data_IF_483558803026
#
_entry.id   IF_483558803026
#
_cell.length_a   1.000
_cell.length_b   1.000
_cell.length_c   1.000
_cell.angle_alpha   90.00
_cell.angle_beta   90.00
_cell.angle_gamma   90.00
#
_symmetry.space_group_name_H-M   'P 1'
#
loop_
_entity.id
_entity.type
_entity.pdbx_description
1 polymer ?
#
# COMPACT_ATOMS: atom_id res chain seq x y z
N UNK A 1 -22.68 5.83 -17.07
CA UNK A 1 -22.69 4.90 -18.15
C UNK A 1 -20.85 4.24 -17.77
N UNK A 2 -21.14 3.29 -18.14
CA UNK A 2 -19.94 2.04 -18.11
C UNK A 2 -18.96 3.14 -19.56
N UNK A 3 -17.71 3.00 -19.22
CA UNK A 3 -16.40 3.32 -20.00
C UNK A 3 -17.07 2.25 -21.16
N UNK A 4 -17.10 2.89 -22.42
CA UNK A 4 -17.11 2.13 -23.54
C UNK A 4 -15.26 1.56 -23.87
N UNK A 5 -15.15 0.75 -23.24
CA UNK A 5 -13.51 -0.01 -22.93
C UNK A 5 -13.33 -0.73 -24.15
N UNK A 6 -13.68 -0.05 -25.01
CA UNK A 6 -13.54 -0.40 -26.51
C UNK A 6 -13.34 0.25 -27.30
N UNK A 7 -12.59 1.80 -27.00
CA UNK A 7 -12.19 3.14 -27.65
C UNK A 7 -10.47 2.67 -27.44
N UNK A 8 -10.26 2.56 -28.89
CA UNK A 8 -8.39 1.93 -28.76
C UNK A 8 -8.07 3.03 -28.94
N UNK A 9 -8.08 4.55 -28.89
CA UNK A 9 -7.70 5.67 -29.17
C UNK A 9 -7.45 6.05 -27.74
N UNK A 10 -8.29 6.28 -26.66
CA UNK A 10 -7.70 6.12 -25.08
C UNK A 10 -7.11 4.91 -24.26
N UNK A 11 -7.50 4.08 -25.03
CA UNK A 11 -6.47 2.97 -24.36
C UNK A 11 -5.13 3.31 -24.75
N UNK A 12 -4.55 3.95 -26.15
CA UNK A 12 -3.32 4.44 -26.32
C UNK A 12 -2.98 5.66 -25.72
N UNK A 13 -3.65 6.67 -25.32
CA UNK A 13 -3.62 7.66 -24.41
C UNK A 13 -3.20 7.15 -22.45
N UNK A 14 -4.04 6.44 -22.51
CA UNK A 14 -4.19 5.84 -20.87
C UNK A 14 -2.79 5.20 -20.91
N UNK A 15 -2.13 4.38 -21.94
CA UNK A 15 -0.87 4.11 -22.06
C UNK A 15 0.33 4.74 -22.13
N UNK A 16 0.34 5.88 -22.75
CA UNK A 16 1.31 7.18 -22.89
C UNK A 16 1.29 7.21 -21.40
N UNK A 17 -0.14 8.44 -21.08
CA UNK A 17 0.11 8.74 -19.66
C UNK A 17 0.47 8.09 -18.64
N UNK A 18 0.17 6.41 -18.47
CA UNK A 18 1.58 5.15 -17.90
C UNK A 18 3.10 5.27 -17.87
N UNK A 19 2.64 5.22 -18.95
CA UNK A 19 4.62 5.43 -19.42
C UNK A 19 5.25 6.65 -19.29
N UNK A 20 4.71 7.66 -18.67
CA UNK A 20 5.22 8.86 -18.08
C UNK A 20 5.17 8.76 -17.08
N UNK A 21 4.29 8.47 -16.37
CA UNK A 21 4.05 8.63 -14.97
C UNK A 21 4.82 7.74 -14.07
N UNK A 22 5.08 7.57 -12.63
CA UNK A 22 5.87 7.27 -11.84
C UNK A 22 4.80 6.16 -10.96
N UNK A 23 4.19 5.26 -11.77
CA UNK A 23 3.30 4.37 -10.90
C UNK A 23 3.71 3.44 -9.78
N UNK A 24 2.96 3.93 -8.88
CA UNK A 24 3.73 2.70 -7.78
C UNK A 24 2.16 2.59 -6.72
N UNK A 25 2.12 1.19 -6.56
CA UNK A 25 0.91 0.75 -5.77
C UNK A 25 1.36 0.56 -4.16
N UNK A 26 0.86 1.28 -3.63
CA UNK A 26 0.95 1.63 -2.01
C UNK A 26 0.86 -0.09 -1.32
N UNK A 27 0.77 -1.19 -2.06
CA UNK A 27 0.87 -2.15 -0.81
C UNK A 27 0.70 -3.52 -1.89
N UNK A 28 1.19 -4.27 -1.85
CA UNK A 28 0.97 -5.85 -2.35
C UNK A 28 1.95 -6.66 -1.61
N UNK A 29 1.28 -7.85 -1.20
CA UNK A 29 1.60 -8.86 -0.96
C UNK A 29 2.39 -10.03 -1.57
N UNK A 30 2.44 -9.60 -3.08
CA UNK A 30 2.81 -10.83 -4.25
C UNK A 30 4.29 -11.24 -3.41
N UNK A 31 5.32 -10.54 -2.40
CA UNK A 31 6.47 -11.64 -1.92
C UNK A 31 5.69 -12.73 -0.77
N UNK A 32 4.22 -13.12 -0.01
CA UNK A 32 4.01 -13.78 0.79
C UNK A 32 3.15 -15.16 -0.62
N UNK A 33 3.55 -14.68 -1.69
CA UNK A 33 3.21 -16.26 -2.62
C UNK A 33 4.08 -16.38 -2.21
N UNK A 34 5.46 -16.04 -3.46
CA UNK A 34 6.88 -16.40 -3.24
C UNK A 34 7.58 -17.33 -2.35
N UNK A 35 7.16 -16.94 -1.36
CA UNK A 35 7.73 -17.23 -0.16
C UNK A 35 6.55 -18.64 0.64
N UNK A 36 5.40 -18.87 -0.04
CA UNK A 36 4.62 -19.79 0.57
C UNK A 36 4.09 -20.46 -0.11
N UNK A 37 4.18 -20.04 -1.41
CA UNK A 37 3.73 -21.29 -2.52
C UNK A 37 4.58 -21.60 -3.80
N UNK A 38 5.91 -21.10 -3.59
CA UNK A 38 6.85 -20.99 -4.47
C UNK A 38 6.39 -20.18 -5.89
N UNK A 39 5.64 -18.78 -5.71
CA UNK A 39 5.53 -17.93 -7.06
C UNK A 39 6.73 -17.34 -7.42
N UNK A 40 7.21 -17.38 -8.70
CA UNK A 40 8.19 -16.61 -8.86
C UNK A 40 7.27 -15.46 -10.09
N UNK A 41 7.44 -14.40 -8.84
CA UNK A 41 7.38 -13.19 -9.58
C UNK A 41 8.27 -12.55 -10.56
N UNK A 42 9.27 -13.05 -10.71
CA UNK A 42 10.07 -12.96 -12.39
C UNK A 42 9.42 -13.37 -13.14
N UNK A 43 9.24 -14.30 -13.12
CA UNK A 43 8.75 -15.07 -14.72
C UNK A 43 7.04 -14.92 -14.73
N UNK A 44 6.56 -15.03 -16.30
CA UNK A 44 5.45 -14.45 -16.41
C UNK A 44 4.48 -15.15 -16.28
N UNK A 45 3.02 -15.05 -15.55
CA UNK A 45 2.21 -15.83 -15.53
C UNK A 45 0.79 -15.48 -16.02
N UNK A 46 -0.01 -16.45 -16.39
CA UNK A 46 -1.07 -16.16 -17.34
C UNK A 46 -1.76 -15.70 -16.49
N UNK A 47 -2.79 -14.49 -16.19
CA UNK A 47 -3.78 -13.83 -15.32
C UNK A 47 -5.23 -14.81 -15.30
N UNK A 48 -5.22 -15.22 -14.08
CA UNK A 48 -6.48 -16.06 -13.34
C UNK A 48 -7.26 -14.91 -12.80
N UNK A 49 -8.61 -15.59 -13.44
CA UNK A 49 -10.47 -14.68 -12.92
C UNK A 49 -10.28 -15.24 -10.74
N UNK A 50 -10.45 -14.99 -9.97
CA UNK A 50 -10.91 -14.83 -8.74
C UNK A 50 -9.67 -15.78 -7.64
N UNK A 51 -8.29 -15.51 -7.63
CA UNK A 51 -7.48 -15.84 -7.15
C UNK A 51 -7.36 -15.27 -5.89
N UNK A 52 -6.46 -15.42 -4.93
CA UNK A 52 -6.12 -14.78 -3.91
C UNK A 52 -4.78 -14.20 -3.95
N UNK A 53 -3.98 -15.11 -4.63
CA UNK A 53 -2.72 -14.71 -5.09
C UNK A 53 -2.22 -15.24 -6.29
N UNK A 54 -0.80 -14.51 -7.06
CA UNK A 54 -0.20 -14.63 -8.30
C UNK A 54 -0.94 -13.57 -9.27
N UNK A 55 -1.29 -12.72 -8.37
CA UNK A 55 -1.90 -10.91 -9.26
C UNK A 55 -0.42 -10.67 -9.89
N UNK A 56 0.68 -10.28 -9.41
CA UNK A 56 1.33 -9.62 -9.82
C UNK A 56 2.92 -10.19 -10.35
N UNK A 57 3.46 -9.90 -11.44
CA UNK A 57 4.55 -10.19 -11.92
C UNK A 57 5.42 -9.68 -12.41
N UNK A 58 6.55 -9.14 -12.53
CA UNK A 58 7.60 -8.14 -13.26
C UNK A 58 6.79 -8.11 -14.63
N UNK A 59 6.83 -8.91 -15.16
CA UNK A 59 6.32 -8.87 -16.49
C UNK A 59 5.29 -7.93 -16.96
N UNK A 60 4.30 -8.72 -16.46
CA UNK A 60 2.49 -8.42 -16.30
C UNK A 60 2.90 -6.76 -15.67
N UNK A 61 3.75 -6.42 -14.48
CA UNK A 61 3.64 -4.97 -14.01
C UNK A 61 4.22 -3.97 -14.80
N UNK A 62 5.51 -4.91 -15.67
CA UNK A 62 5.60 -3.60 -16.78
C UNK A 62 4.70 -3.50 -17.80
N UNK A 63 4.36 -4.24 -18.71
CA UNK A 63 3.20 -4.40 -19.35
C UNK A 63 1.87 -3.43 -19.23
N UNK A 64 1.44 -3.61 -18.27
CA UNK A 64 0.41 -2.77 -17.01
C UNK A 64 0.92 -1.18 -16.70
N UNK A 65 2.40 -0.96 -16.75
CA UNK A 65 3.19 0.28 -16.77
C UNK A 65 3.00 0.58 -15.07
N UNK A 66 3.11 -0.72 -14.26
CA UNK A 66 2.97 -0.66 -13.07
C UNK A 66 4.90 -0.60 -12.31
N UNK A 67 4.98 0.71 -12.16
CA UNK A 67 6.77 1.15 -12.11
C UNK A 67 7.53 0.77 -10.61
N UNK A 68 6.41 0.53 -9.86
CA UNK A 68 7.16 0.25 -8.89
C UNK A 68 5.90 0.04 -7.40
N UNK A 69 5.94 -0.62 -6.37
CA UNK A 69 5.09 -1.18 -5.71
C UNK A 69 5.93 -1.25 -4.31
N UNK A 70 5.39 -1.01 -3.12
CA UNK A 70 5.60 -1.51 -1.72
C UNK A 70 5.60 -2.57 -1.39
N UNK A 71 5.93 -3.56 -1.34
CA UNK A 71 6.20 -4.65 -1.27
C UNK A 71 6.24 -5.42 0.20
N UNK A 72 5.45 -5.13 0.47
CA UNK A 72 5.04 -5.78 2.15
C UNK A 72 5.49 -7.24 2.40
N UNK A 73 6.08 -7.36 3.70
CA UNK A 73 7.07 -8.29 4.54
C UNK A 73 6.10 -8.73 5.96
N UNK A 74 5.19 -9.73 5.50
CA UNK A 74 4.30 -10.15 6.38
C UNK A 74 5.16 -11.30 7.43
N UNK A 75 5.24 -11.24 9.12
CA UNK A 75 5.04 -12.29 9.45
C UNK A 75 3.52 -13.10 10.17
N UNK A 76 3.95 -13.98 10.45
CA UNK A 76 2.87 -15.07 10.80
C UNK A 76 2.34 -14.73 12.81
N UNK A 77 1.70 -13.80 13.11
CA UNK A 77 0.92 -13.02 14.43
C UNK A 77 1.22 -14.26 15.38
N UNK A 78 1.21 -15.80 15.22
CA UNK A 78 1.13 -16.68 16.10
C UNK A 78 2.40 -16.90 16.29
N UNK A 79 3.43 -16.64 15.77
CA UNK A 79 4.97 -17.31 15.57
C UNK A 79 5.24 -16.57 17.41
N UNK A 80 5.84 -16.63 18.23
CA UNK A 80 6.87 -16.29 19.49
C UNK A 80 7.95 -14.87 18.51
N UNK A 81 7.80 -14.04 19.62
CA UNK A 81 8.47 -12.62 19.28
C UNK A 81 9.92 -12.75 18.70
N UNK A 82 10.52 -13.57 19.40
CA UNK A 82 11.53 -13.67 18.79
C UNK A 82 11.98 -14.94 17.24
N UNK A 83 11.02 -15.43 17.07
CA UNK A 83 10.88 -15.99 15.86
C UNK A 83 10.44 -15.30 14.59
N UNK A 84 9.41 -14.53 15.09
CA UNK A 84 8.92 -12.92 14.18
C UNK A 84 10.00 -12.09 13.49
N UNK A 85 10.72 -11.80 14.82
CA UNK A 85 12.34 -11.29 14.20
C UNK A 85 12.82 -11.68 13.36
N UNK A 86 13.72 -12.87 13.84
CA UNK A 86 14.20 -13.72 12.93
C UNK A 86 13.55 -13.98 11.36
N UNK A 87 12.42 -14.35 11.29
CA UNK A 87 11.88 -14.39 10.15
C UNK A 87 11.79 -13.18 9.31
N UNK A 88 11.40 -12.02 9.85
CA UNK A 88 11.37 -10.48 9.09
C UNK A 88 12.73 -10.83 8.53
N UNK A 89 13.77 -10.63 9.01
CA UNK A 89 15.40 -10.25 9.00
C UNK A 89 15.63 -11.24 7.72
N UNK A 90 15.20 -12.73 7.87
CA UNK A 90 15.55 -13.69 6.51
C UNK A 90 15.05 -12.80 5.50
N UNK A 91 13.32 -12.69 5.47
CA UNK A 91 12.71 -12.65 4.79
C UNK A 91 12.61 -10.84 3.76
N UNK A 92 13.82 -9.77 4.53
CA UNK A 92 13.91 -8.93 4.39
C UNK A 92 15.19 -9.10 2.89
N UNK A 93 16.02 -10.46 3.84
CA UNK A 93 17.23 -10.22 2.81
C UNK A 93 17.10 -11.57 1.65
N UNK A 94 15.89 -12.14 1.94
CA UNK A 94 15.73 -12.36 0.31
C UNK A 94 15.05 -11.71 -0.31
N UNK A 95 13.95 -10.61 -0.07
CA UNK A 95 13.43 -9.72 -0.56
C UNK A 95 14.71 -8.55 -1.57
N UNK A 96 15.22 -8.68 -0.88
CA UNK A 96 16.51 -7.56 -1.10
C UNK A 96 17.11 -8.17 -2.09
N UNK A 97 17.50 -9.73 -2.12
CA UNK A 97 18.52 -10.49 -2.79
C UNK A 97 17.48 -10.83 -4.19
N UNK A 98 16.10 -11.03 -4.24
CA UNK A 98 15.19 -11.52 -5.17
C UNK A 98 15.56 -9.60 -5.97
N UNK A 99 15.00 -8.42 -5.41
CA UNK A 99 15.27 -7.27 -6.52
C UNK A 99 16.31 -6.83 -6.73
N UNK A 100 17.69 -6.64 -6.09
CA UNK A 100 18.93 -6.70 -6.63
C UNK A 100 19.47 -7.72 -7.45
N UNK A 101 19.34 -9.56 -8.05
CA UNK A 101 19.23 -10.54 -8.72
C UNK A 101 18.65 -10.42 -10.23
N UNK A 102 17.02 -10.02 -9.49
CA UNK A 102 16.11 -9.92 -10.89
C UNK A 102 16.37 -9.09 -11.84
N UNK A 103 16.20 -9.23 -13.58
CA UNK A 103 16.72 -8.13 -14.35
C UNK A 103 15.29 -7.36 -14.47
N UNK A 104 15.72 -5.83 -14.45
CA UNK A 104 14.77 -5.18 -14.42
C UNK A 104 14.06 -4.29 -13.29
N UNK A 105 14.06 -5.31 -11.85
CA UNK A 105 13.91 -4.95 -10.72
C UNK A 105 15.05 -4.01 -10.22
N UNK A 106 14.88 -3.17 -9.09
CA UNK A 106 15.54 -1.95 -8.24
C UNK A 106 15.44 -2.33 -6.27
N UNK A 107 15.93 -2.41 -6.06
CA UNK A 107 15.63 -2.51 -4.33
C UNK A 107 15.77 -0.56 -3.75
N UNK A 108 14.79 0.03 -3.41
CA UNK A 108 14.74 1.13 -3.28
C UNK A 108 13.97 1.42 -2.04
N UNK A 109 14.94 2.45 -1.43
CA UNK A 109 14.57 2.73 0.18
C UNK A 109 15.29 4.41 0.33
N UNK A 110 14.71 5.43 -0.86
CA UNK A 110 14.89 6.69 -0.56
C UNK A 110 14.76 7.09 -2.27
N UNK A 111 14.50 8.25 -2.43
CA UNK A 111 13.93 8.95 -3.16
C UNK A 111 15.03 9.21 -4.33
N UNK A 112 16.18 8.84 -4.14
CA UNK A 112 17.32 9.05 -5.14
C UNK A 112 17.58 7.92 -5.67
N UNK A 113 17.24 6.73 -5.04
CA UNK A 113 17.20 5.51 -5.55
C UNK A 113 15.94 5.21 -6.50
N UNK A 114 14.94 5.85 -5.81
CA UNK A 114 13.72 5.47 -7.12
C UNK A 114 13.63 6.36 -8.26
N UNK A 115 14.21 7.51 -8.42
CA UNK A 115 14.70 7.84 -9.33
C UNK A 115 15.80 7.23 -10.42
N UNK A 116 16.92 6.75 -9.72
CA UNK A 116 17.70 6.28 -10.34
C UNK A 116 16.90 4.95 -11.28
N UNK A 117 16.05 4.17 -10.23
CA UNK A 117 15.30 2.87 -11.05
C UNK A 117 14.43 3.31 -12.21
N UNK A 118 13.52 4.52 -11.87
CA UNK A 118 12.75 5.37 -12.96
C UNK A 118 13.57 5.36 -14.31
N UNK A 119 14.67 6.33 -14.18
CA UNK A 119 15.86 6.34 -15.51
C UNK A 119 16.28 5.55 -15.93
N UNK A 120 16.63 4.24 -15.29
CA UNK A 120 16.64 2.79 -15.43
C UNK A 120 15.72 1.91 -16.06
N UNK A 121 14.67 2.52 -16.12
CA UNK A 121 13.19 1.58 -16.34
C UNK A 121 13.05 0.45 -15.60
N UNK A 122 13.40 0.26 -14.71
CA UNK A 122 13.38 -0.78 -13.65
C UNK A 122 12.11 -0.70 -12.68
N UNK A 123 11.61 -1.67 -12.01
CA UNK A 123 10.38 -1.68 -11.18
C UNK A 123 11.18 -1.39 -9.63
N UNK A 124 10.62 -0.48 -9.41
CA UNK A 124 11.27 -0.05 -7.77
C UNK A 124 10.74 -1.10 -6.64
N UNK A 125 11.04 -1.82 -6.04
CA UNK A 125 11.09 -2.84 -5.01
C UNK A 125 11.41 -2.33 -3.86
N UNK A 126 10.35 -1.73 -3.43
CA UNK A 126 10.00 -0.71 -1.94
C UNK A 126 9.56 -1.61 -0.71
N UNK A 127 10.71 -1.57 0.33
CA UNK A 127 10.07 -2.53 1.00
C UNK A 127 9.96 -2.45 2.13
N UNK A 128 8.55 -2.43 2.69
CA UNK A 128 7.73 -2.55 3.56
C UNK A 128 7.53 -3.45 4.65
N UNK A 129 7.55 -3.72 5.94
CA UNK A 129 6.61 -4.23 7.33
C UNK A 129 5.14 -4.46 7.41
N UNK A 130 4.17 -4.92 7.07
CA UNK A 130 2.89 -5.03 7.56
C UNK A 130 2.71 -6.12 8.84
N UNK A 131 2.52 -5.37 9.76
CA UNK A 131 2.56 -5.69 11.71
C UNK A 131 3.95 -5.31 11.90
N UNK A 132 4.04 -4.59 12.61
CA UNK A 132 5.27 -3.78 13.49
C UNK A 132 6.03 -4.68 14.22
N UNK A 133 4.64 -5.64 14.79
CA UNK A 133 5.05 -6.54 15.92
C UNK A 133 6.30 -7.91 15.69
N UNK A 134 6.54 -7.78 14.69
CA UNK A 134 7.62 -8.36 13.83
C UNK A 134 9.04 -7.62 14.58
N UNK A 135 9.27 -6.09 14.29
CA UNK A 135 10.33 -5.73 14.70
C UNK A 135 10.81 -5.82 16.26
N UNK A 136 9.54 -5.99 17.07
CA UNK A 136 10.03 -6.40 18.23
C UNK A 136 9.78 -4.92 19.17
N UNK A 137 11.16 -4.73 20.19
CA UNK A 137 11.30 -3.72 20.52
C UNK A 137 12.13 -2.49 20.02
N UNK A 138 12.37 -1.61 20.72
CA UNK A 138 13.40 -0.61 20.04
C UNK A 138 14.48 -0.76 19.41
N UNK A 139 14.99 -1.80 19.97
CA UNK A 139 16.55 -2.60 20.16
C UNK A 139 16.35 -3.20 18.90
N UNK A 140 15.20 -3.39 18.60
CA UNK A 140 14.97 -4.77 17.57
C UNK A 140 14.61 -3.91 16.46
N UNK A 141 13.94 -2.59 16.06
CA UNK A 141 13.98 -1.82 15.05
C UNK A 141 15.44 -1.39 14.89
N UNK A 142 16.54 -0.77 15.52
CA UNK A 142 18.01 -0.45 15.36
C UNK A 142 18.83 -2.10 14.38
N UNK A 143 18.58 -3.05 14.82
CA UNK A 143 19.01 -4.09 14.35
C UNK A 143 18.19 -4.25 12.90
N UNK A 144 17.06 -4.07 12.46
CA UNK A 144 16.83 -3.90 10.99
C UNK A 144 17.11 -3.00 10.13
N UNK A 145 17.59 -1.50 11.20
CA UNK A 145 17.99 -0.28 10.10
C UNK A 145 16.97 0.25 9.39
N UNK A 146 16.92 1.72 9.73
CA UNK A 146 16.21 2.09 8.83
C UNK A 146 16.19 2.54 7.52
N UNK A 147 17.43 1.68 7.14
CA UNK A 147 18.07 1.76 5.70
C UNK A 147 17.03 1.28 5.03
N UNK A 148 16.98 -0.09 5.36
CA UNK A 148 16.14 -1.33 4.90
C UNK A 148 14.60 -1.45 4.83
N UNK A 149 14.19 -0.59 5.46
CA UNK A 149 12.52 -0.61 5.29
C UNK A 149 12.06 0.78 5.07
N UNK A 150 11.41 1.15 4.31
CA UNK A 150 10.85 2.86 3.90
C UNK A 150 9.44 2.70 4.86
N UNK A 151 8.64 1.84 5.42
CA UNK A 151 7.62 1.97 6.02
C UNK A 151 7.07 0.52 6.81
N UNK A 152 6.19 0.89 7.78
CA UNK A 152 5.90 -0.21 8.60
C UNK A 152 4.67 0.01 9.12
N UNK A 153 3.44 -0.62 8.54
CA UNK A 153 1.93 -0.75 9.22
C UNK A 153 2.03 -1.04 11.09
N UNK A 154 1.79 -0.53 12.02
CA UNK A 154 1.51 -0.49 13.09
C UNK A 154 1.16 -1.91 13.74
N UNK A 155 0.19 -2.24 13.17
CA UNK A 155 -0.74 -3.52 13.57
C UNK A 155 -1.47 -4.31 12.27
N UNK A 156 -1.18 -5.58 12.33
CA UNK A 156 -2.39 -6.43 11.12
C UNK A 156 -3.63 -6.53 11.74
N UNK A 157 -4.03 -8.00 10.78
CA UNK A 157 -5.28 -8.64 11.33
C UNK A 157 -5.75 -8.77 12.79
N UNK A 158 -4.43 -9.41 13.80
CA UNK A 158 -4.35 -9.68 14.90
C UNK A 158 -4.09 -8.04 15.89
N UNK A 159 -4.72 -7.75 16.99
CA UNK A 159 -4.34 -6.89 18.24
C UNK A 159 -2.44 -7.45 18.82
N UNK A 160 -1.63 -6.44 19.04
CA UNK A 160 -0.77 -6.83 19.20
C UNK A 160 0.23 -6.34 20.67
N UNK A 161 1.32 -6.26 20.90
CA UNK A 161 1.74 -5.88 22.08
C UNK A 161 2.05 -4.68 21.49
N UNK A 162 1.89 -3.95 21.04
CA UNK A 162 2.24 -2.85 20.21
C UNK A 162 0.59 -1.89 19.96
N UNK A 163 -0.27 -2.36 19.00
CA UNK A 163 -1.47 -1.79 18.98
C UNK A 163 -2.54 -2.42 18.82
N UNK A 164 -3.83 -2.15 18.78
CA UNK A 164 -5.27 -2.51 18.49
C UNK A 164 -5.48 -2.33 16.82
N UNK A 165 -5.74 -3.38 16.42
CA UNK A 165 -6.06 -3.69 14.70
C UNK A 165 -7.94 -2.93 14.94
N UNK A 166 -8.02 -2.75 13.91
CA UNK A 166 -9.66 -2.28 13.49
C UNK A 166 -10.51 -3.44 13.20
N UNK A 167 -10.09 -5.25 13.01
CA UNK A 167 -10.77 -6.12 12.45
C UNK A 167 -11.31 -6.52 14.08
N UNK A 168 -12.95 -6.75 13.63
CA UNK A 168 -13.95 -6.93 14.55
C UNK A 168 -13.62 -8.20 15.05
N UNK A 169 -12.94 -8.66 15.61
CA UNK A 169 -12.83 -10.10 16.57
C UNK A 169 -13.62 -9.92 17.79
N UNK A 170 -14.15 -10.75 18.40
CA UNK A 170 -15.66 -10.68 19.76
C UNK A 170 -14.29 -10.85 20.91
N UNK A 171 -13.27 -11.23 20.84
CA UNK A 171 -11.63 -11.72 21.51
C UNK A 171 -11.35 -10.39 21.93
N UNK A 172 -11.24 -9.97 20.79
CA UNK A 172 -10.75 -8.22 21.21
C UNK A 172 -10.97 -7.54 22.15
N UNK A 173 -12.01 -7.03 22.66
CA UNK A 173 -12.30 -6.36 23.42
C UNK A 173 -12.33 -7.08 24.95
N UNK A 174 -12.14 -7.88 24.88
CA UNK A 174 -11.60 -8.88 26.16
C UNK A 174 -10.25 -9.12 26.56
N UNK A 175 -9.39 -8.81 25.90
CA UNK A 175 -7.92 -9.31 25.79
C UNK A 175 -6.81 -8.25 24.90
N UNK A 176 -7.19 -7.57 24.16
CA UNK A 176 -6.07 -6.60 24.03
C UNK A 176 -5.93 -5.34 24.18
N UNK A 177 -5.31 -4.40 23.89
CA UNK A 177 -4.91 -2.97 24.55
C UNK A 177 -6.08 -2.45 23.46
N UNK A 178 -6.42 -1.25 24.25
CA UNK A 178 -7.02 0.07 23.29
C UNK A 178 -5.90 0.94 23.00
N UNK A 179 -6.21 1.24 21.33
CA UNK A 179 -5.16 2.41 20.98
C UNK A 179 -3.60 1.30 21.20
N UNK A 180 -2.59 2.55 21.18
CA UNK A 180 -1.47 2.03 21.06
C UNK A 180 -1.05 1.69 22.64
N UNK A 181 -0.62 1.02 22.75
CA UNK A 181 0.43 0.70 24.27
C UNK A 181 1.51 1.48 24.57
N UNK A 182 2.13 1.65 25.59
CA UNK A 182 3.42 1.84 26.06
C UNK A 182 4.83 1.71 24.67
N UNK A 183 4.66 0.04 24.83
CA UNK A 183 5.41 -0.13 23.26
C UNK A 183 5.28 0.08 22.29
N UNK A 184 3.73 0.50 21.80
CA UNK A 184 3.98 1.10 20.48
C UNK A 184 3.46 2.79 20.71
N UNK A 185 3.32 3.11 21.33
CA UNK A 185 4.02 4.80 21.92
C UNK A 185 5.33 4.62 21.47
N UNK A 186 6.53 4.24 22.25
CA UNK A 186 7.95 4.21 21.73
C UNK A 186 8.33 3.97 20.75
N UNK A 187 7.88 2.51 20.04
CA UNK A 187 7.62 2.95 18.10
C UNK A 187 7.69 3.42 17.66
N UNK A 188 6.28 4.49 17.32
CA UNK A 188 6.19 5.35 17.02
C UNK A 188 7.31 6.58 17.06
N UNK A 189 7.53 7.62 18.02
CA UNK A 189 8.68 7.85 18.65
C UNK A 189 10.31 7.38 17.80
N UNK A 190 10.27 6.02 17.61
CA UNK A 190 11.70 5.67 16.85
C UNK A 190 11.42 5.58 15.40
N UNK A 191 10.18 5.58 15.28
CA UNK A 191 9.84 5.68 13.32
C UNK A 191 10.22 6.73 13.04
N UNK A 192 9.91 7.79 13.73
CA UNK A 192 9.62 9.07 13.46
C UNK A 192 11.21 9.39 13.75
N UNK A 193 12.15 9.57 14.60
CA UNK A 193 13.31 9.62 14.73
C UNK A 193 14.18 9.15 13.33
N UNK A 194 13.63 7.71 13.26
CA UNK A 194 14.85 7.10 11.81
C UNK A 194 13.66 7.26 10.41
N UNK A 195 12.93 8.49 10.36
CA UNK A 195 11.94 8.87 8.88
C UNK A 195 11.71 7.73 8.61
N UNK A 196 11.05 6.61 9.23
CA UNK A 196 10.20 5.13 8.27
C UNK A 196 8.94 5.73 8.41
N UNK A 197 8.14 5.80 7.53
CA UNK A 197 6.44 5.79 6.94
C UNK A 197 5.97 5.07 7.54
N UNK A 198 5.31 6.03 8.79
CA UNK A 198 4.22 4.93 9.59
C UNK A 198 2.79 4.79 8.81
N UNK A 199 2.57 3.73 8.53
CA UNK A 199 1.30 2.96 7.32
C UNK A 199 -0.22 2.87 8.91
N UNK A 200 -0.99 3.79 8.88
CA UNK A 200 -2.31 3.55 10.01
C UNK A 200 -3.05 2.75 8.94
N UNK A 201 -2.99 1.94 7.76
CA UNK A 201 -3.82 0.88 7.55
C UNK A 201 -3.72 -0.47 8.62
N UNK A 202 -5.66 -0.74 8.79
CA UNK A 202 -5.83 -1.73 9.97
C UNK A 202 -6.13 -1.23 11.04
N UNK A 203 -5.19 -0.23 11.70
CA UNK A 203 -5.25 0.65 12.70
C UNK A 203 -6.88 0.60 13.48
N UNK A 204 -7.23 0.24 14.67
CA UNK A 204 -8.17 0.65 15.20
C UNK A 204 -8.61 2.05 15.17
N UNK A 205 -9.62 2.85 15.47
CA UNK A 205 -9.73 4.39 15.77
C UNK A 205 -9.23 4.60 16.36
N UNK A 206 -8.81 4.32 17.57
CA UNK A 206 -8.30 4.36 18.99
C UNK A 206 -6.64 4.44 18.67
N UNK A 207 -6.11 3.59 18.16
CA UNK A 207 -4.85 3.47 17.37
C UNK A 207 -4.46 4.37 16.41
N UNK A 208 -5.27 4.74 15.53
CA UNK A 208 -5.37 6.04 14.71
C UNK A 208 -4.91 7.44 15.54
N UNK A 209 -5.96 7.62 16.60
CA UNK A 209 -6.07 9.15 16.96
C UNK A 209 -4.56 9.06 17.90
N UNK A 210 -4.29 8.12 18.78
CA UNK A 210 -3.02 7.90 19.81
C UNK A 210 -1.88 8.60 18.77
N UNK A 211 -1.59 7.50 17.65
CA UNK A 211 -0.59 7.74 16.60
C UNK A 211 -0.35 9.53 16.15
N UNK A 212 -1.76 9.62 15.72
CA UNK A 212 -1.81 11.46 15.06
C UNK A 212 -1.34 12.00 16.42
N UNK A 213 -1.60 11.68 17.65
CA UNK A 213 -1.09 12.31 18.62
C UNK A 213 0.13 12.77 19.48
N UNK A 214 0.74 11.23 18.85
CA UNK A 214 2.11 11.39 19.02
C UNK A 214 3.00 11.68 18.10
N UNK A 215 2.39 11.65 16.43
CA UNK A 215 3.40 11.77 15.31
C UNK A 215 3.80 13.21 15.75
N UNK A 216 5.35 13.08 14.55
CA UNK A 216 6.16 14.44 13.99
C UNK A 216 5.17 14.85 13.04
N UNK A 217 4.33 15.39 13.27
CA UNK A 217 3.19 16.32 11.75
C UNK A 217 4.13 17.15 10.97
N UNK A 218 5.74 17.58 10.98
CA UNK A 218 6.68 17.73 9.91
C UNK A 218 6.60 16.63 9.13
N UNK A 219 6.47 15.22 9.17
CA UNK A 219 6.72 14.27 8.48
C UNK A 219 5.22 14.03 8.10
N UNK A 220 5.33 13.37 6.75
CA UNK A 220 3.91 12.59 5.99
C UNK A 220 4.02 11.24 7.01
N UNK A 221 1.88 11.32 7.29
CA UNK A 221 1.50 9.42 7.45
C UNK A 221 0.97 9.01 6.31
N UNK A 222 0.75 7.94 6.18
CA UNK A 222 0.15 7.42 5.14
C UNK A 222 -0.84 6.08 5.75
N UNK A 223 -2.25 6.33 5.01
CA UNK A 223 -2.38 4.42 4.86
C UNK A 223 -2.54 3.58 3.58
N UNK A 224 -2.08 2.99 3.69
CA UNK A 224 -1.73 2.28 2.31
C UNK A 224 -2.48 1.27 1.29
N UNK A 225 -3.76 1.10 2.14
CA UNK A 225 -4.78 0.48 1.44
C UNK A 225 -6.11 0.19 2.13
N UNK A 226 -6.88 1.27 1.88
CA UNK A 226 -8.33 1.22 2.53
C UNK A 226 -9.20 1.99 1.63
N UNK A 227 -10.20 2.07 2.36
CA UNK A 227 -11.71 2.69 1.55
C UNK A 227 -11.62 4.17 2.32
N UNK A 228 -12.88 4.57 2.04
CA UNK A 228 -13.45 5.33 2.61
C UNK A 228 -15.38 5.68 3.12
N UNK A 229 -14.80 5.70 4.66
CA UNK A 229 -16.69 5.13 5.58
C UNK A 229 -17.64 6.37 4.87
N UNK A 230 -17.64 7.61 4.70
CA UNK A 230 -18.12 8.38 3.73
C UNK A 230 -18.43 7.92 2.36
N UNK A 231 -17.79 6.99 1.64
CA UNK A 231 -18.51 6.19 0.78
C UNK A 231 -19.23 5.05 0.81
N UNK A 232 -18.72 4.25 1.84
CA UNK A 232 -18.91 3.34 2.55
C UNK A 232 -18.73 2.60 3.61
N UNK A 233 -19.70 3.22 4.77
CA UNK A 233 -19.05 2.53 5.68
C UNK A 233 -18.65 0.72 6.25
N UNK A 234 -17.69 0.77 6.66
CA UNK A 234 -16.97 -0.31 6.44
C UNK A 234 -16.24 -0.28 7.80
N UNK A 235 -15.94 -1.38 8.63
CA UNK A 235 -14.67 -1.53 9.95
C UNK A 235 -12.96 -1.34 9.32
N UNK A 236 -13.03 -1.61 8.11
CA UNK A 236 -11.46 -1.46 7.67
C UNK A 236 -11.40 0.38 6.73
N UNK A 237 -12.54 0.82 6.72
CA UNK A 237 -12.30 2.11 6.19
C UNK A 237 -12.54 3.45 7.26
N UNK A 238 -11.30 4.02 6.61
CA UNK A 238 -11.08 5.56 7.76
C UNK A 238 -12.14 6.45 7.39
N UNK A 239 -12.80 7.28 8.29
CA UNK A 239 -13.76 8.52 8.03
C UNK A 239 -12.98 9.43 7.67
N UNK A 240 -13.37 11.20 7.23
CA UNK A 240 -13.51 11.95 7.06
C UNK A 240 -12.10 12.55 7.81
N UNK A 241 -12.60 12.58 9.55
CA UNK A 241 -11.53 13.21 10.01
C UNK A 241 -10.62 12.25 10.03
N UNK A 242 -10.24 11.48 10.05
CA UNK A 242 -9.06 10.27 9.89
C UNK A 242 -8.48 10.60 8.33
N UNK A 243 -9.28 10.84 7.20
CA UNK A 243 -8.85 11.55 6.05
C UNK A 243 -7.76 12.97 6.25
N UNK A 244 -9.07 13.61 6.69
CA UNK A 244 -7.78 15.28 7.05
C UNK A 244 -7.13 15.06 8.04
N UNK A 245 -6.42 14.28 8.72
CA UNK A 245 -5.81 14.11 9.78
C UNK A 245 -4.43 13.53 9.18
N UNK A 246 -4.35 12.54 8.12
CA UNK A 246 -3.67 11.90 6.75
C UNK A 246 -2.97 13.37 6.31
N UNK A 247 -3.87 14.00 5.71
CA UNK A 247 -3.73 14.84 4.49
C UNK A 247 -3.13 16.20 5.63
N UNK A 248 -3.54 16.76 6.68
CA UNK A 248 -2.76 17.60 7.20
C UNK A 248 -1.07 17.60 8.00
N UNK A 249 -0.36 16.31 7.75
CA UNK A 249 0.67 15.99 7.80
C UNK A 249 1.42 15.64 6.48
N UNK A 250 0.91 16.18 5.35
CA UNK A 250 1.05 15.95 4.03
C UNK A 250 1.02 14.67 3.57
N UNK A 251 0.73 13.38 3.84
CA UNK A 251 0.67 12.42 3.61
C UNK A 251 -0.23 12.05 2.61
N UNK A 252 -0.98 10.46 2.19
CA UNK A 252 -1.40 10.18 1.45
C UNK A 252 -2.17 8.59 1.30
N UNK A 253 -3.00 8.64 1.19
CA UNK A 253 -4.42 7.17 0.98
C UNK A 253 -4.34 6.39 0.13
N UNK A 254 -4.08 5.28 -0.15
CA UNK A 254 -4.16 4.54 -1.07
C UNK A 254 -5.87 3.44 -0.76
N UNK A 255 -6.34 3.74 -2.11
CA UNK A 255 -7.39 3.22 -2.54
C UNK A 255 -7.38 1.87 -2.58
N UNK A 256 -7.92 0.57 -1.94
CA UNK A 256 -7.38 -0.90 -2.12
C UNK A 256 -8.37 -1.23 -3.09
N UNK A 257 -8.48 -2.10 -3.50
CA UNK A 257 -8.47 -2.89 -5.00
C UNK A 257 -10.05 -4.38 -4.36
N UNK A 258 -10.34 -4.25 -3.26
CA UNK A 258 -11.32 -5.30 -2.48
C UNK A 258 -12.97 -4.55 -2.66
N UNK A 259 -13.32 -5.08 -3.59
CA UNK A 259 -15.26 -4.79 -3.89
C UNK A 259 -15.86 -4.66 -2.77
N UNK A 260 -15.70 -5.33 -1.80
CA UNK A 260 -16.43 -5.50 -0.33
C UNK A 260 -15.86 -5.00 0.85
N UNK A 261 -14.74 -3.81 0.42
CA UNK A 261 -14.60 -2.52 1.54
C UNK A 261 -14.93 -1.38 0.34
N UNK A 262 -15.20 -1.34 -0.76
CA UNK A 262 -15.27 -0.26 -1.64
C UNK A 262 -16.95 -0.07 -2.01
N UNK A 263 -17.98 -1.00 -1.63
CA UNK A 263 -19.35 -1.02 -1.50
C UNK A 263 -20.26 -1.59 -1.52
N UNK A 264 -21.63 -1.84 -1.74
CA UNK A 264 -22.37 -3.27 -1.33
C UNK A 264 -22.12 -4.38 -2.77
N UNK A 265 -22.16 -5.84 -1.70
CA UNK A 265 -21.78 -7.13 -2.67
C UNK A 265 -22.32 -6.81 -4.58
N UNK A 266 -23.90 -6.15 -4.56
CA UNK A 266 -24.28 -5.95 -5.62
C UNK A 266 -23.09 -4.85 -6.71
N UNK A 267 -22.65 -4.27 -6.19
CA UNK A 267 -21.77 -3.66 -7.20
C UNK A 267 -20.53 -3.92 -7.37
N UNK A 268 -20.13 -5.41 -6.59
CA UNK A 268 -18.82 -5.75 -6.86
C UNK A 268 -18.28 -5.86 -8.65
N UNK A 269 -19.19 -6.02 -9.20
CA UNK A 269 -19.02 -6.16 -11.03
C UNK A 269 -18.70 -4.64 -11.35
N UNK A 270 -18.74 -3.74 -11.05
CA UNK A 270 -18.12 -2.16 -11.50
C UNK A 270 -16.82 -1.49 -10.83
N UNK A 271 -15.90 -2.62 -10.49
CA UNK A 271 -14.80 -2.57 -9.59
C UNK A 271 -13.91 -1.51 -9.75
N UNK A 272 -13.87 -0.94 -11.28
CA UNK A 272 -12.93 0.40 -11.54
C UNK A 272 -13.93 1.49 -11.03
N UNK A 273 -15.27 1.58 -11.40
CA UNK A 273 -16.25 2.14 -11.03
C UNK A 273 -16.70 2.80 -9.27
N UNK A 274 -16.05 1.84 -8.46
CA UNK A 274 -15.92 1.14 -7.03
C UNK A 274 -14.55 2.23 -6.64
N UNK A 275 -13.80 1.58 -7.03
CA UNK A 275 -12.31 2.94 -6.89
C UNK A 275 -12.18 4.11 -6.91
N UNK A 276 -13.01 4.47 -7.98
CA UNK A 276 -12.86 5.79 -8.75
C UNK A 276 -14.01 6.77 -8.18
N UNK A 277 -14.96 6.20 -7.14
CA UNK A 277 -16.07 6.93 -6.32
C UNK A 277 -14.99 6.94 -4.80
N UNK A 278 -14.12 6.55 -4.62
CA UNK A 278 -13.44 6.07 -3.25
C UNK A 278 -12.24 7.58 -3.59
N UNK A 279 -11.93 7.56 -4.73
CA UNK A 279 -10.92 8.70 -5.16
C UNK A 279 -11.28 9.86 -5.08
N UNK A 280 -12.10 10.03 -5.85
CA UNK A 280 -13.27 11.50 -6.10
C UNK A 280 -13.41 11.77 -4.36
N UNK A 281 -14.08 10.78 -3.71
CA UNK A 281 -14.07 11.44 -2.39
C UNK A 281 -13.11 11.53 -1.58
N UNK A 282 -11.52 11.31 -2.16
CA UNK A 282 -10.80 11.52 -1.65
C UNK A 282 -10.15 12.69 -1.99
N UNK A 283 -10.68 13.01 -3.10
CA UNK A 283 -9.97 14.64 -3.95
C UNK A 283 -10.86 15.59 -3.53
N UNK A 284 -12.32 15.61 -3.42
CA UNK A 284 -13.52 16.55 -2.73
C UNK A 284 -13.22 16.65 -1.11
N UNK A 285 -12.68 15.68 -0.23
CA UNK A 285 -12.73 16.44 1.15
C UNK A 285 -11.17 17.22 1.33
N UNK A 286 -10.03 16.82 0.72
CA UNK A 286 -8.89 16.66 0.84
C UNK A 286 -7.94 17.19 -0.38
N UNK A 287 -8.44 17.18 -1.54
CA UNK A 287 -7.79 17.57 -2.27
C UNK A 287 -7.15 16.12 -3.28
N UNK A 288 -6.86 16.31 -4.47
CA UNK A 288 -5.49 15.53 -5.36
C UNK A 288 -4.28 15.39 -4.79
N UNK A 289 -3.52 16.47 -3.88
CA UNK A 289 -1.93 15.37 -3.33
C UNK A 289 -2.85 14.01 -2.45
N UNK A 290 -3.47 13.95 -2.02
CA UNK A 290 -3.44 12.99 -1.04
C UNK A 290 -4.20 11.47 -1.60
N UNK A 291 -4.45 11.31 -2.69
CA UNK A 291 -5.15 10.17 -2.95
C UNK A 291 -4.24 9.56 -4.11
N UNK A 292 -4.42 8.48 -3.79
CA UNK A 292 -3.01 6.92 -4.41
C UNK A 292 -3.64 5.90 -4.37
N UNK A 293 -3.41 4.59 -4.75
CA UNK A 293 -3.57 3.65 -5.41
C UNK A 293 -2.95 2.30 -4.00
N UNK A 294 -3.68 1.37 -3.53
CA UNK A 294 -3.15 0.79 -2.52
C UNK A 294 -3.55 -0.54 -2.70
N UNK A 295 -3.33 -1.38 -3.86
CA UNK A 295 -4.35 -2.54 -4.55
C UNK A 295 -4.82 -3.72 -3.53
N UNK A 296 -3.86 -4.36 -2.25
CA UNK A 296 -3.47 -5.49 -1.35
C UNK A 296 -3.38 -6.51 -2.85
N UNK A 297 -3.02 -6.41 -3.99
CA UNK A 297 -2.83 -7.43 -4.50
C UNK A 297 -1.85 -8.50 -3.87
N UNK A 298 -2.27 -9.94 -3.59
CA UNK A 298 -1.81 -11.22 -3.19
C UNK A 298 -2.22 -10.63 -1.55
N UNK A 299 -2.28 -9.57 -1.20
CA UNK A 299 -3.22 -10.13 0.03
C UNK A 299 -4.57 -11.11 0.43
N UNK A 300 -4.38 -12.33 -0.19
CA UNK A 300 -5.64 -12.68 0.03
C UNK A 300 -7.11 -12.05 -0.09
N UNK A 301 -6.88 -11.52 -1.16
CA UNK A 301 -8.42 -10.71 -1.70
C UNK A 301 -8.49 -11.07 -2.85
N UNK A 302 -9.92 -11.12 -3.34
CA UNK A 302 -10.47 -11.38 -4.78
C UNK A 302 -10.79 -9.67 -5.21
N UNK A 303 -9.95 -9.38 -6.40
CA UNK A 303 -10.10 -7.95 -6.67
C UNK A 303 -10.80 -8.28 -8.03
N UNK A 304 -11.06 -6.93 -8.09
CA UNK A 304 -12.02 -7.01 -9.67
C UNK A 304 -11.86 -7.36 -10.59
N UNK A 305 -12.37 -8.11 -11.66
CA UNK A 305 -11.92 -8.57 -12.65
C UNK A 305 -11.33 -7.82 -13.73
N UNK A 306 -11.74 -6.39 -13.51
CA UNK A 306 -11.07 -5.57 -14.69
C UNK A 306 -9.59 -4.81 -13.88
N UNK A 307 -9.52 -5.08 -12.37
CA UNK A 307 -8.17 -4.76 -12.01
C UNK A 307 -7.74 -5.73 -11.27
N UNK A 308 -7.73 -7.41 -11.55
CA UNK A 308 -7.30 -8.29 -11.27
C UNK A 308 -6.03 -8.03 -10.87
N UNK A 309 -5.29 -7.37 -12.12
CA UNK A 309 -3.50 -7.52 -12.35
C UNK A 309 -3.38 -6.25 -12.47
N UNK A 310 -2.24 -6.31 -12.85
CA UNK A 310 -1.46 -4.58 -12.89
C UNK A 310 -1.99 -4.64 -14.54
N UNK A 311 -2.16 -5.55 -15.81
CA UNK A 311 -2.60 -5.18 -16.91
C UNK A 311 -4.09 -4.30 -17.14
N UNK A 312 -4.52 -4.27 -15.53
CA UNK A 312 -5.91 -3.78 -15.63
C UNK A 312 -5.69 -2.03 -15.54
N UNK A 313 -4.63 -1.51 -15.16
CA UNK A 313 -4.09 -0.18 -14.71
C UNK A 313 -4.54 0.62 -16.26
N UNK A 314 -4.57 0.40 -17.59
CA UNK A 314 -4.88 1.49 -18.05
C UNK A 314 -6.35 1.41 -18.50
N UNK A 315 -6.90 0.20 -18.12
CA UNK A 315 -8.70 0.47 -17.98
C UNK A 315 -8.68 1.48 -16.74
N UNK A 316 -8.22 1.56 -15.56
CA UNK A 316 -8.44 2.56 -14.46
C UNK A 316 -8.32 4.14 -14.75
N UNK A 317 -6.89 3.95 -15.63
CA UNK A 317 -6.62 5.45 -16.66
C UNK A 317 -7.27 6.09 -17.27
N UNK A 318 -8.23 5.27 -18.22
CA UNK A 318 -9.12 5.50 -19.35
C UNK A 318 -10.38 6.11 -18.81
N UNK A 319 -10.34 5.59 -17.64
CA UNK A 319 -11.95 5.67 -16.88
C UNK A 319 -11.81 7.08 -16.36
N UNK A 320 -10.77 7.61 -15.56
CA UNK A 320 -10.03 8.88 -14.88
C UNK A 320 -10.04 10.04 -16.50
N UNK A 321 -9.94 9.44 -17.32
CA UNK A 321 -9.50 10.21 -18.54
C UNK A 321 -10.93 10.78 -18.51
N UNK A 322 -11.83 9.80 -18.81
CA UNK A 322 -14.20 9.59 -18.81
C UNK A 322 -13.99 10.80 -18.38
N UNK A 323 -13.34 10.22 -16.90
CA UNK A 323 -14.66 11.21 -16.19
C UNK A 323 -13.90 12.62 -15.56
N UNK A 324 -12.90 13.32 -16.94
CA UNK A 324 -12.38 14.09 -17.25
C UNK A 324 -10.91 15.11 -15.87
N UNK A 325 -10.58 14.16 -15.33
CA UNK A 325 -9.29 14.21 -15.06
C UNK A 325 -8.11 14.62 -15.65
N UNK A 326 -7.04 15.38 -15.51
CA UNK A 326 -6.11 16.20 -16.19
C UNK A 326 -5.18 15.37 -15.97
N UNK A 327 -4.07 15.22 -16.61
CA UNK A 327 -3.07 14.47 -16.98
C UNK A 327 -2.00 14.48 -15.29
N UNK A 328 -1.75 15.82 -14.73
CA UNK A 328 -1.21 16.05 -13.69
C UNK A 328 -2.36 15.54 -12.52
N UNK A 329 -3.48 15.54 -12.41
CA UNK A 329 -3.82 14.62 -11.44
C UNK A 329 -3.78 13.29 -11.57
N UNK A 330 -3.92 12.67 -12.57
CA UNK A 330 -3.57 11.41 -13.21
C UNK A 330 -2.33 11.13 -12.76
N UNK A 331 -1.15 11.24 -12.91
CA UNK A 331 0.15 11.46 -12.30
C UNK A 331 0.28 11.28 -10.75
N UNK A 332 -0.41 12.26 -10.08
CA UNK A 332 -0.36 12.32 -8.48
C UNK A 332 -0.73 11.21 -8.02
N UNK A 333 -1.62 10.50 -8.53
CA UNK A 333 -2.86 9.80 -8.13
C UNK A 333 -1.76 8.41 -8.54
N UNK A 334 -1.53 8.30 -9.26
CA UNK A 334 -0.67 7.25 -9.99
C UNK A 334 0.62 6.72 -8.93
N UNK A 335 0.97 7.55 -8.58
CA UNK A 335 2.58 7.78 -7.35
C UNK A 335 2.95 8.91 -7.13
N UNK A 336 2.45 10.29 -7.60
CA UNK A 336 3.47 11.10 -7.48
C UNK A 336 3.37 11.68 -5.73
N UNK A 337 2.08 11.38 -5.68
CA UNK A 337 1.55 11.56 -3.93
C UNK A 337 2.56 10.59 -3.24
N UNK A 338 3.04 9.44 -3.11
CA UNK A 338 3.70 8.57 -2.92
C UNK A 338 5.94 9.06 -3.38
N UNK A 339 5.18 9.68 -4.09
CA UNK A 339 6.99 9.59 -4.62
C UNK A 339 7.06 11.18 -3.66
N UNK A 340 6.72 11.82 -3.28
CA UNK A 340 6.07 13.43 -2.53
C UNK A 340 6.57 12.73 -1.21
N UNK A 341 6.15 12.24 -0.61
CA UNK A 341 6.18 11.31 1.15
C UNK A 341 7.43 10.80 0.77
N UNK A 342 8.00 9.59 0.38
CA UNK A 342 9.05 9.33 0.18
C UNK A 342 9.99 10.63 0.19
N UNK A 343 10.60 11.79 -1.07
CA UNK A 343 11.29 13.00 -0.91
C UNK A 343 11.01 13.56 0.19
N UNK A 344 10.52 14.08 1.57
CA UNK A 344 10.06 14.57 2.47
C UNK A 344 10.76 13.12 3.61
N UNK A 345 10.50 12.12 3.31
CA UNK A 345 11.24 11.74 4.55
C UNK A 345 12.64 11.25 3.94
N UNK A 346 12.57 10.18 2.88
CA UNK A 346 14.26 10.19 2.47
C UNK A 346 14.83 10.34 1.12
N UNK A 347 15.44 11.56 1.30
CA UNK A 347 15.45 12.10 -0.31
C UNK A 347 16.90 11.61 -1.21
N UNK A 348 17.37 10.56 -0.28
CA UNK A 348 19.16 10.10 -0.79
C UNK A 348 19.65 9.75 0.34
#
# INVERSE_FOLDING_TARGET
MPVDVADPARLRDALTLLDEAHTVDLHTDTFIATRMAGYDAAAEHRPRHRHFVGHVDLPRARRGGLKGALWSITTNPFRPASSRQRTLLRNLQALRTFACTTPGAAWVTTAAAFDDAMAQRQHAIIPVVQGANCLGDADSFASVGATDIVAATLVHLLSSSLAETSTPLPMKRLWGPRGLTARGRALVGTMNAERVLIDLAHASVDTFWDTIGLHDHSQPLTVTHTGLAGVHPHWRNIDDAQLKAIADTGGTVGVIFHPGFLGPKAAAHDGIGLVMRHLAHIIDTVGEDHASLGSDWDGFIVPPDSLKDPLGLPLLVAEMQSRGYRSERIHKILGGNFVRCLRALRPG
#
